data_IF_543397004702
#
_entry.id   IF_543397004702
#
_cell.length_a   1.000
_cell.length_b   1.000
_cell.length_c   1.000
_cell.angle_alpha   90.00
_cell.angle_beta   90.00
_cell.angle_gamma   90.00
#
_symmetry.space_group_name_H-M   'P 1'
#
loop_
_entity.id
_entity.type
_entity.pdbx_description
1 polymer ?
#
# COMPACT_ATOMS: atom_id res chain seq x y z
N UNK A 1 -7.90 21.62 -24.70
CA UNK A 1 -7.29 20.00 -24.91
C UNK A 1 -8.16 19.34 -23.88
N UNK A 2 -9.16 18.72 -24.20
CA UNK A 2 -10.14 17.79 -23.77
C UNK A 2 -9.30 16.37 -23.57
N UNK A 3 -8.76 16.10 -22.50
CA UNK A 3 -8.68 14.80 -22.50
C UNK A 3 -10.01 13.96 -22.37
N UNK A 4 -10.75 12.86 -23.00
CA UNK A 4 -11.68 12.18 -22.62
C UNK A 4 -11.04 10.92 -21.86
N UNK A 5 -10.83 10.98 -20.43
CA UNK A 5 -9.89 9.54 -19.83
C UNK A 5 -11.50 8.93 -20.24
N UNK A 6 -11.53 7.57 -21.05
CA UNK A 6 -12.16 6.30 -20.81
C UNK A 6 -12.27 5.74 -19.54
N UNK A 7 -13.33 5.86 -19.13
CA UNK A 7 -13.52 5.42 -17.26
C UNK A 7 -12.00 4.11 -17.32
N UNK A 8 -11.99 4.22 -15.99
CA UNK A 8 -11.23 2.85 -16.13
C UNK A 8 -11.78 1.81 -15.79
N UNK A 9 -11.63 0.27 -15.87
CA UNK A 9 -12.36 -0.65 -15.95
C UNK A 9 -12.71 -0.66 -14.44
N UNK A 10 -13.46 -1.58 -14.00
CA UNK A 10 -13.92 -1.79 -12.33
C UNK A 10 -12.78 -2.14 -11.76
N UNK A 11 -12.35 -2.20 -10.20
CA UNK A 11 -11.39 -2.30 -9.72
C UNK A 11 -9.84 -1.81 -10.16
N UNK A 12 -10.29 -0.24 -11.27
CA UNK A 12 -8.89 0.51 -11.47
C UNK A 12 -8.82 1.68 -11.68
N UNK A 13 -7.81 2.48 -10.89
CA UNK A 13 -7.36 4.02 -10.72
C UNK A 13 -6.67 4.76 -11.35
N UNK A 14 -6.87 5.83 -11.12
CA UNK A 14 -5.62 6.75 -11.38
C UNK A 14 -5.32 7.17 -12.79
N UNK A 15 -3.94 7.77 -13.10
CA UNK A 15 -3.60 8.30 -14.29
C UNK A 15 -3.17 6.55 -15.47
N UNK A 16 -4.24 6.64 -16.19
CA UNK A 16 -3.40 5.66 -17.09
C UNK A 16 -4.49 4.07 -16.62
N UNK A 17 -4.98 4.30 -15.63
CA UNK A 17 -5.69 3.30 -15.27
C UNK A 17 -4.92 1.98 -14.58
N UNK A 18 -3.96 2.85 -14.06
CA UNK A 18 -1.72 1.89 -13.40
C UNK A 18 -2.31 1.44 -12.26
N UNK A 19 -3.32 1.55 -11.43
CA UNK A 19 -3.21 1.04 -9.96
C UNK A 19 -5.01 0.80 -10.09
N UNK A 20 -4.46 -0.57 -9.29
CA UNK A 20 -5.84 -1.70 -9.22
C UNK A 20 -5.82 -1.42 -7.44
N UNK A 21 -7.18 -1.39 -6.77
CA UNK A 21 -8.05 -1.52 -5.79
C UNK A 21 -7.58 -2.79 -5.28
N UNK A 22 -7.27 -2.96 -4.47
CA UNK A 22 -7.24 -3.97 -2.73
C UNK A 22 -7.83 -3.17 -1.37
N UNK A 23 -9.24 -3.09 -2.04
CA UNK A 23 -10.13 -2.54 -0.52
C UNK A 23 -10.34 -3.91 -0.04
N UNK A 24 -10.84 -4.23 0.51
CA UNK A 24 -11.56 -5.45 1.35
C UNK A 24 -13.05 -5.33 0.56
N UNK A 25 -13.75 -4.61 0.64
CA UNK A 25 -15.23 -4.02 -0.18
C UNK A 25 -14.29 -3.46 -1.87
N UNK A 26 -15.37 -3.01 -2.52
CA UNK A 26 -15.74 -2.39 -3.80
C UNK A 26 -14.49 -0.70 -3.36
N UNK A 27 -14.50 -0.09 -4.41
CA UNK A 27 -13.92 1.47 -4.60
C UNK A 27 -14.37 2.28 -5.33
N UNK A 28 -14.52 3.69 -5.06
CA UNK A 28 -14.85 4.38 -6.32
C UNK A 28 -14.08 4.33 -7.36
N UNK A 29 -14.31 4.46 -8.51
CA UNK A 29 -13.94 3.85 -10.02
C UNK A 29 -12.88 5.18 -10.11
N UNK A 30 -13.52 6.70 -10.06
CA UNK A 30 -13.32 8.19 -10.12
C UNK A 30 -11.93 8.74 -8.74
N UNK A 31 -11.72 7.94 -7.49
CA UNK A 31 -11.29 8.38 -6.81
C UNK A 31 -9.98 6.95 -6.66
N UNK A 32 -10.26 5.68 -6.91
CA UNK A 32 -9.92 5.13 -6.31
C UNK A 32 -10.09 4.31 -4.56
N UNK A 33 -10.70 5.19 -4.32
CA UNK A 33 -11.01 5.51 -2.62
C UNK A 33 -11.91 3.85 -2.07
N UNK A 34 -11.39 3.53 -1.04
CA UNK A 34 -11.97 2.28 -0.72
C UNK A 34 -13.46 2.86 -0.11
N UNK A 35 -14.58 2.16 -0.14
CA UNK A 35 -15.85 2.79 0.58
C UNK A 35 -15.72 2.81 1.97
N UNK A 36 -16.19 3.67 2.83
CA UNK A 36 -16.21 4.24 3.64
C UNK A 36 -16.28 3.29 4.89
N UNK A 37 -15.44 2.95 5.50
CA UNK A 37 -14.68 1.69 6.89
C UNK A 37 -14.41 0.59 6.49
N UNK A 38 -14.37 0.80 5.02
CA UNK A 38 -13.46 -0.80 4.54
C UNK A 38 -11.97 -0.08 4.71
N UNK A 39 -11.54 -1.75 5.02
CA UNK A 39 -9.52 -1.75 5.14
C UNK A 39 -9.39 -2.23 3.79
N UNK A 40 -8.13 -2.17 3.73
CA UNK A 40 -7.49 -3.19 2.52
C UNK A 40 -7.51 -4.55 2.88
N UNK A 41 -7.21 -5.65 1.81
CA UNK A 41 -7.01 -6.56 1.98
C UNK A 41 -5.56 -6.85 2.04
N UNK A 42 -5.50 -8.13 3.10
CA UNK A 42 -4.14 -8.24 3.65
C UNK A 42 -2.84 -8.31 2.66
N UNK A 43 -2.04 -7.97 3.31
CA UNK A 43 -0.88 -7.35 2.41
C UNK A 43 -0.56 -5.93 1.57
N UNK A 44 -1.95 -5.54 1.42
CA UNK A 44 -2.10 -4.11 0.97
C UNK A 44 -1.98 -2.39 2.14
N UNK A 45 -1.53 -1.72 1.24
CA UNK A 45 -1.56 -0.39 1.77
C UNK A 45 -1.89 0.82 0.85
N UNK A 46 -1.95 2.15 1.33
CA UNK A 46 -1.84 3.05 0.46
C UNK A 46 -3.41 3.33 1.46
N UNK A 47 -3.60 4.73 0.37
CA UNK A 47 -4.95 5.70 0.95
C UNK A 47 -5.82 4.89 -0.47
N UNK A 48 -5.79 3.88 -1.29
CA UNK A 48 -6.41 3.46 -1.63
C UNK A 48 -6.28 1.91 -2.20
N UNK A 49 -5.56 1.56 -1.36
CA UNK A 49 -4.93 0.61 -1.33
C UNK A 49 -3.95 -0.33 -2.41
N UNK A 50 -3.62 0.56 -2.67
CA UNK A 50 -2.98 0.58 -4.37
C UNK A 50 -1.14 -0.15 -3.98
N UNK A 51 -0.76 -0.24 -2.67
CA UNK A 51 0.81 -0.21 -2.49
C UNK A 51 0.98 -2.17 -2.48
N UNK A 52 1.59 -3.00 -2.65
CA UNK A 52 1.40 -4.25 -2.07
C UNK A 52 2.57 -4.31 -1.17
N UNK A 53 2.29 -4.75 0.48
CA UNK A 53 3.50 -4.55 1.40
C UNK A 53 4.23 -5.67 0.52
N UNK A 54 4.99 -5.80 0.29
CA UNK A 54 6.50 -6.54 -0.20
C UNK A 54 6.64 -7.33 1.22
N UNK A 55 7.22 -8.63 0.75
CA UNK A 55 7.83 -9.83 2.26
C UNK A 55 8.93 -9.13 2.31
N UNK A 56 9.87 -8.49 3.49
CA UNK A 56 10.91 -8.20 3.74
C UNK A 56 11.12 -9.40 4.80
N UNK A 57 12.76 -9.54 5.37
CA UNK A 57 13.71 -9.85 6.10
C UNK A 57 13.57 -8.86 7.30
N UNK A 58 12.73 -8.47 8.26
CA UNK A 58 13.25 -7.37 8.69
C UNK A 58 12.79 -8.18 10.52
N UNK A 59 13.12 -6.91 11.41
CA UNK A 59 12.43 -7.16 13.02
C UNK A 59 11.35 -7.19 12.69
N UNK A 60 10.27 -8.23 13.56
CA UNK A 60 8.84 -8.41 13.76
C UNK A 60 8.33 -6.41 14.43
N UNK A 61 8.93 -6.09 15.00
CA UNK A 61 8.57 -4.78 15.61
C UNK A 61 8.46 -3.94 14.48
N UNK A 62 8.49 -4.25 13.06
CA UNK A 62 8.71 -3.30 12.20
C UNK A 62 7.29 -3.18 11.45
N UNK A 63 7.24 -4.23 11.37
CA UNK A 63 6.08 -5.01 10.52
C UNK A 63 4.70 -5.36 10.99
N UNK A 64 4.75 -5.66 12.61
CA UNK A 64 3.49 -6.41 13.14
C UNK A 64 2.29 -5.04 12.93
N UNK A 65 2.60 -3.89 12.68
CA UNK A 65 1.37 -3.14 12.31
C UNK A 65 1.12 -2.85 13.63
N UNK A 66 1.22 -3.22 14.68
CA UNK A 66 0.89 -3.10 16.36
C UNK A 66 1.63 -1.47 16.45
N UNK A 67 1.10 -0.35 16.55
CA UNK A 67 1.63 1.43 17.17
C UNK A 67 1.91 1.28 18.49
N UNK A 68 1.70 -0.65 19.40
CA UNK A 68 1.90 -0.25 21.03
C UNK A 68 3.37 -1.18 21.15
N UNK A 69 4.18 -1.27 20.28
CA UNK A 69 5.10 -1.83 20.03
C UNK A 69 6.23 -2.01 19.82
N UNK A 70 6.35 -0.02 19.41
CA UNK A 70 7.61 0.18 19.03
C UNK A 70 9.11 0.06 19.35
N UNK A 71 10.28 -0.11 18.83
CA UNK A 71 11.36 0.00 19.32
C UNK A 71 11.66 0.96 20.22
N UNK A 72 12.31 0.74 21.32
CA UNK A 72 12.47 1.56 22.35
C UNK A 72 14.38 2.11 22.35
N UNK A 73 15.23 1.15 21.64
CA UNK A 73 16.59 1.69 21.48
C UNK A 73 16.66 2.72 21.22
N UNK A 74 17.23 3.60 21.82
CA UNK A 74 17.80 5.50 21.43
C UNK A 74 18.90 5.20 20.84
N UNK A 75 19.63 4.35 20.77
CA UNK A 75 21.15 4.04 20.11
C UNK A 75 21.35 3.28 18.61
N UNK A 76 19.70 3.23 18.41
CA UNK A 76 19.64 2.29 17.00
C UNK A 76 20.11 3.50 16.05
N UNK A 77 21.06 2.99 15.38
CA UNK A 77 21.66 4.03 14.21
C UNK A 77 20.69 3.80 12.97
N UNK A 78 20.81 2.56 12.38
CA UNK A 78 20.19 1.66 11.17
C UNK A 78 19.44 0.03 11.21
N UNK A 79 18.94 0.19 10.34
CA UNK A 79 17.78 -1.01 10.44
C UNK A 79 18.34 -1.74 8.87
N UNK A 80 18.68 -2.64 8.58
CA UNK A 80 18.74 -3.27 7.42
C UNK A 80 17.90 -4.27 7.16
N UNK A 81 17.16 -3.95 6.17
CA UNK A 81 15.99 -4.86 5.63
C UNK A 81 16.11 -5.65 4.51
N UNK A 82 15.77 -6.59 3.51
CA UNK A 82 16.05 -7.52 3.19
C UNK A 82 14.80 -8.06 2.14
N UNK A 83 14.87 -7.40 0.73
CA UNK A 83 13.79 -8.10 -0.14
C UNK A 83 14.19 -9.56 0.06
N UNK A 84 12.95 -10.60 0.42
CA UNK A 84 12.75 -11.83 -0.31
C UNK A 84 12.56 -12.41 -1.35
N UNK A 85 11.92 -11.21 -2.40
CA UNK A 85 11.51 -11.51 -3.36
C UNK A 85 11.99 -10.01 -4.45
N UNK A 86 11.94 -10.37 -5.49
CA UNK A 86 12.35 -9.60 -6.71
C UNK A 86 11.05 -8.34 -6.81
N UNK A 87 10.59 -7.28 -6.31
CA UNK A 87 9.91 -6.56 -6.49
C UNK A 87 10.21 -4.68 -7.33
N UNK A 88 9.39 -4.12 -7.76
CA UNK A 88 10.20 -3.08 -8.13
C UNK A 88 9.37 -1.81 -6.85
N UNK A 89 10.75 -0.86 -6.37
CA UNK A 89 10.65 -0.69 -4.80
C UNK A 89 9.74 0.64 -5.31
N UNK A 90 8.73 1.16 -5.01
CA UNK A 90 7.09 2.45 -5.69
C UNK A 90 7.55 3.16 -4.23
N UNK A 91 6.66 2.12 -3.08
CA UNK A 91 6.99 3.48 -1.91
C UNK A 91 7.40 2.75 -0.66
N UNK A 92 7.52 3.10 0.11
CA UNK A 92 7.95 2.70 1.90
C UNK A 92 7.38 3.62 2.59
N UNK A 93 6.45 2.77 3.29
CA UNK A 93 5.71 3.40 4.73
C UNK A 93 6.26 2.81 5.63
N UNK A 94 6.64 4.10 6.77
CA UNK A 94 7.36 3.50 8.12
C UNK A 94 5.49 3.88 9.21
#
# INVERSE_FOLDING_TARGET
LHFSSAPCQAGWFGPRCQFQCHCAQDCDVTTGQCLAGSKCQHGWFGTACQYPNVELSSPDWITDRDDSTCNGDVNLESIVVTWIDAAPFTWLRF
#
